data_IF_718920195281
#
_entry.id   IF_718920195281
#
_cell.length_a   1.000
_cell.length_b   1.000
_cell.length_c   1.000
_cell.angle_alpha   90.00
_cell.angle_beta   90.00
_cell.angle_gamma   90.00
#
_symmetry.space_group_name_H-M   'P 1'
#
loop_
_entity.id
_entity.type
_entity.pdbx_description
1 polymer ?
#
# COMPACT_ATOMS: atom_id res chain seq x y z
N UNK A 1 -23.26 20.82 6.33
CA UNK A 1 -22.42 20.80 8.43
C UNK A 1 -23.00 19.86 8.79
N UNK A 2 -24.11 19.77 9.33
CA UNK A 2 -25.21 18.91 10.00
C UNK A 2 -25.01 17.70 10.07
N UNK A 3 -25.18 17.10 8.75
CA UNK A 3 -24.92 16.21 8.14
C UNK A 3 -23.84 14.85 8.32
N UNK A 4 -22.74 15.93 8.42
CA UNK A 4 -21.08 15.02 8.82
C UNK A 4 -21.33 15.13 10.01
N UNK A 5 -21.29 16.03 10.90
CA UNK A 5 -21.72 15.91 12.57
C UNK A 5 -22.82 14.89 12.80
N UNK A 6 -24.40 14.40 12.57
CA UNK A 6 -24.62 13.19 12.73
C UNK A 6 -24.19 12.13 12.52
N UNK A 7 -23.56 11.48 11.09
CA UNK A 7 -22.85 10.56 10.46
C UNK A 7 -21.40 10.46 11.55
N UNK A 8 -20.59 11.72 12.18
CA UNK A 8 -19.81 11.23 13.19
C UNK A 8 -20.02 10.86 14.66
N UNK A 9 -21.40 11.56 14.84
CA UNK A 9 -21.86 10.71 16.19
C UNK A 9 -22.36 9.60 16.36
N UNK A 10 -22.63 8.38 15.28
CA UNK A 10 -22.58 7.42 15.09
C UNK A 10 -21.01 6.26 15.57
N UNK A 11 -20.24 6.75 15.09
CA UNK A 11 -18.92 6.46 15.31
C UNK A 11 -18.47 6.27 16.87
N UNK A 12 -18.66 7.36 17.66
CA UNK A 12 -18.61 7.78 19.08
C UNK A 12 -19.39 6.62 20.37
N UNK A 13 -19.71 5.21 19.78
CA UNK A 13 -20.24 3.72 20.86
C UNK A 13 -19.14 3.71 21.65
N UNK A 14 -17.56 3.59 21.28
CA UNK A 14 -17.14 3.88 22.36
C UNK A 14 -15.94 4.64 22.84
N UNK A 15 -15.42 4.94 23.74
CA UNK A 15 -14.42 5.58 24.51
C UNK A 15 -12.76 5.00 23.38
N UNK A 16 -12.70 4.16 23.17
CA UNK A 16 -11.75 3.72 22.65
C UNK A 16 -11.73 4.17 21.10
N UNK A 17 -13.02 4.60 20.47
CA UNK A 17 -12.49 4.53 19.19
C UNK A 17 -12.84 6.32 18.96
N UNK A 18 -13.46 7.03 20.04
CA UNK A 18 -13.17 8.21 20.58
C UNK A 18 -11.60 8.59 20.43
N UNK A 19 -11.10 7.98 20.87
CA UNK A 19 -9.54 8.38 21.54
C UNK A 19 -8.68 7.98 20.29
N UNK A 20 -8.82 7.31 19.06
CA UNK A 20 -8.45 6.85 18.13
C UNK A 20 -8.72 7.82 17.30
N UNK A 21 -9.80 8.16 17.27
CA UNK A 21 -10.44 9.49 16.35
C UNK A 21 -9.45 10.53 16.33
N UNK A 22 -9.18 11.08 18.11
CA UNK A 22 -8.72 12.13 18.50
C UNK A 22 -7.37 12.33 18.40
N UNK A 23 -6.20 11.10 18.28
CA UNK A 23 -5.22 11.04 17.97
C UNK A 23 -4.82 10.95 16.40
N UNK A 24 -5.72 10.28 15.53
CA UNK A 24 -5.75 10.26 14.19
C UNK A 24 -5.71 11.84 13.94
N UNK A 25 -6.78 12.65 14.07
CA UNK A 25 -7.07 14.09 14.21
C UNK A 25 -5.64 14.70 14.55
N UNK A 26 -4.93 14.56 15.86
CA UNK A 26 -4.02 15.03 16.01
C UNK A 26 -2.52 15.12 15.15
N UNK A 27 -1.99 13.64 14.58
CA UNK A 27 -1.53 13.39 13.12
C UNK A 27 -1.86 13.70 12.17
N UNK A 28 -2.74 14.00 11.53
CA UNK A 28 -3.14 14.28 10.41
C UNK A 28 -2.72 16.16 10.36
N UNK A 29 -3.15 16.87 11.33
CA UNK A 29 -3.59 17.98 11.54
C UNK A 29 -2.17 18.92 12.16
N UNK A 30 -1.62 18.19 13.28
CA UNK A 30 -0.26 19.02 13.80
C UNK A 30 0.76 17.77 13.48
N UNK A 31 0.90 17.05 13.56
CA UNK A 31 2.09 16.34 13.50
C UNK A 31 2.76 15.85 12.25
N UNK A 32 1.71 14.88 11.22
CA UNK A 32 2.49 15.10 9.96
C UNK A 32 2.43 16.67 9.61
N UNK A 33 2.25 17.84 9.02
CA UNK A 33 2.46 18.62 8.84
C UNK A 33 3.30 19.54 9.08
N UNK A 34 4.14 18.99 10.55
CA UNK A 34 4.94 19.18 11.29
C UNK A 34 6.72 18.11 10.43
N UNK A 35 6.40 17.35 9.83
CA UNK A 35 7.38 16.35 9.05
C UNK A 35 7.74 16.68 8.00
N UNK A 36 7.60 17.22 7.33
CA UNK A 36 7.20 17.87 5.77
C UNK A 36 8.80 18.54 5.28
N UNK A 37 10.00 18.25 5.78
CA UNK A 37 11.22 18.98 5.96
C UNK A 37 12.01 18.50 4.73
N UNK A 38 12.04 16.97 4.28
CA UNK A 38 12.66 16.62 2.91
C UNK A 38 11.51 16.20 2.22
N UNK A 39 10.48 16.91 1.45
CA UNK A 39 9.57 16.40 0.56
C UNK A 39 10.74 17.15 -0.69
N UNK A 40 11.52 17.98 -0.83
CA UNK A 40 12.64 18.44 -2.08
C UNK A 40 13.25 16.89 -2.10
N UNK A 41 13.88 16.05 -1.15
CA UNK A 41 14.66 15.04 -1.60
C UNK A 41 13.67 14.26 -2.60
N UNK A 42 12.75 13.47 -2.38
CA UNK A 42 11.71 12.89 -3.46
C UNK A 42 11.23 13.34 -4.64
N UNK A 43 11.10 14.70 -4.80
CA UNK A 43 10.92 15.70 -5.54
C UNK A 43 11.90 15.65 -6.52
N UNK A 44 13.48 15.68 -6.46
CA UNK A 44 14.18 15.71 -6.92
C UNK A 44 14.82 14.28 -7.67
N UNK A 45 14.65 13.21 -7.41
CA UNK A 45 14.68 12.01 -7.89
C UNK A 45 13.34 11.43 -8.23
N UNK A 46 12.28 12.11 -8.96
CA UNK A 46 11.87 11.61 -9.66
C UNK A 46 11.66 11.09 -10.95
N UNK A 47 11.57 9.39 -11.34
CA UNK A 47 12.08 9.14 -12.67
C UNK A 47 11.18 8.72 -13.49
N UNK A 48 11.08 8.53 -14.68
CA UNK A 48 10.37 7.74 -15.39
C UNK A 48 9.79 6.14 -14.68
N UNK A 49 8.63 5.85 -14.86
CA UNK A 49 9.15 4.23 -14.20
C UNK A 49 9.89 3.50 -15.06
N UNK A 50 10.28 3.26 -16.31
CA UNK A 50 11.17 2.30 -16.73
C UNK A 50 12.66 2.84 -16.20
N UNK A 51 13.05 3.82 -16.09
CA UNK A 51 13.93 4.00 -15.55
C UNK A 51 14.31 4.05 -14.00
N UNK A 52 13.18 4.15 -13.03
CA UNK A 52 13.45 3.88 -11.79
C UNK A 52 13.68 2.16 -11.36
N UNK A 53 12.71 1.88 -12.16
CA UNK A 53 13.08 0.68 -12.55
C UNK A 53 14.01 -0.54 -12.47
N UNK A 54 14.64 0.08 -13.51
CA UNK A 54 15.96 0.08 -13.99
C UNK A 54 17.18 0.21 -13.13
N UNK A 55 17.13 1.18 -12.82
CA UNK A 55 17.94 1.38 -11.67
C UNK A 55 17.85 0.82 -10.44
N UNK A 56 16.83 0.78 -9.60
CA UNK A 56 16.25 -0.47 -8.18
C UNK A 56 16.66 -1.71 -8.63
N UNK A 57 16.46 -1.91 -9.47
CA UNK A 57 16.64 -3.84 -9.99
C UNK A 57 18.01 -3.88 -10.37
N UNK A 58 18.70 -2.95 -11.48
CA UNK A 58 19.80 -3.33 -11.85
C UNK A 58 19.54 -4.33 -13.39
N UNK A 59 18.48 -4.39 -14.06
CA UNK A 59 17.86 -4.97 -14.82
C UNK A 59 18.17 -4.15 -16.14
N UNK A 60 18.11 -4.94 -17.36
CA UNK A 60 18.42 -4.62 -18.69
C UNK A 60 16.90 -3.37 -19.15
N UNK A 61 17.15 -2.47 -19.10
CA UNK A 61 15.94 -1.44 -19.41
C UNK A 61 14.52 -2.24 -20.69
N UNK A 62 15.50 -2.73 -21.52
CA UNK A 62 14.48 -3.63 -22.48
C UNK A 62 13.81 -5.04 -21.42
N UNK A 63 13.98 -5.19 -20.84
CA UNK A 63 12.71 -6.31 -20.02
C UNK A 63 12.01 -5.74 -19.11
N UNK A 64 12.21 -4.04 -18.37
CA UNK A 64 11.24 -3.50 -18.10
C UNK A 64 10.50 -2.98 -18.83
N UNK A 65 10.56 -2.60 -20.12
CA UNK A 65 10.01 -2.29 -21.64
C UNK A 65 8.74 -3.48 -21.64
N UNK A 66 9.37 -4.42 -21.74
CA UNK A 66 8.90 -5.79 -22.40
C UNK A 66 7.84 -6.02 -21.19
N UNK A 67 7.72 -5.77 -19.92
CA UNK A 67 6.96 -5.90 -18.93
C UNK A 67 5.75 -4.90 -18.84
N UNK A 68 5.95 -3.82 -19.04
CA UNK A 68 5.16 -1.73 -19.34
C UNK A 68 4.29 -2.96 -20.61
N UNK A 69 5.16 -3.20 -21.64
CA UNK A 69 4.07 -3.59 -22.52
C UNK A 69 3.06 -4.40 -22.48
N UNK A 70 3.19 -5.27 -21.37
CA UNK A 70 2.60 -6.39 -21.52
C UNK A 70 1.71 -5.95 -20.21
N UNK A 71 1.11 -5.17 -19.67
CA UNK A 71 0.13 -3.96 -18.56
C UNK A 71 -1.08 -4.84 -18.78
N UNK A 72 -1.60 -5.72 -17.66
CA UNK A 72 -3.33 -5.88 -17.71
C UNK A 72 -3.97 -5.25 -18.31
N UNK A 73 -5.15 -5.42 -18.85
CA UNK A 73 -5.95 -4.07 -19.89
C UNK A 73 -6.66 -3.32 -18.66
N UNK A 74 -6.96 -4.28 -17.30
CA UNK A 74 -7.48 -2.79 -16.15
C UNK A 74 -6.26 -2.11 -15.55
N UNK A 75 -5.28 -1.85 -15.42
CA UNK A 75 -4.70 -1.17 -15.81
C UNK A 75 -4.26 -0.09 -16.52
N UNK A 76 -4.58 -0.27 -18.54
CA UNK A 76 -4.48 0.62 -19.02
C UNK A 76 -5.65 1.08 -20.04
N UNK A 77 -6.63 0.68 -19.25
CA UNK A 77 -8.09 1.29 -19.52
C UNK A 77 -8.80 2.38 -18.84
N UNK A 78 -8.76 3.70 -19.02
CA UNK A 78 -9.12 4.14 -18.35
C UNK A 78 -10.73 4.74 -18.41
N UNK A 79 -10.81 4.19 -19.31
CA UNK A 79 -12.86 4.02 -19.74
C UNK A 79 -13.62 2.76 -18.65
N UNK A 80 -12.57 2.12 -18.54
CA UNK A 80 -13.32 1.15 -17.54
C UNK A 80 -12.82 1.82 -15.95
N UNK A 81 -13.77 2.80 -15.69
CA UNK A 81 -14.21 2.98 -14.57
C UNK A 81 -15.55 2.09 -14.55
N UNK A 82 -15.12 1.48 -12.88
CA UNK A 82 -16.06 0.58 -12.70
C UNK A 82 -17.41 1.39 -11.72
N UNK A 83 -17.74 2.51 -12.51
CA UNK A 83 -18.73 3.33 -11.91
C UNK A 83 -18.72 4.11 -10.17
N UNK A 84 -17.76 3.66 -9.56
CA UNK A 84 -16.99 4.75 -8.55
C UNK A 84 -15.64 5.33 -8.84
N UNK A 85 -15.86 6.70 -8.68
CA UNK A 85 -14.87 7.62 -8.32
C UNK A 85 -14.04 7.19 -7.10
N UNK A 86 -13.27 5.94 -7.70
CA UNK A 86 -12.13 5.57 -6.35
C UNK A 86 -11.10 6.67 -6.22
N UNK A 87 -11.91 7.50 -5.19
CA UNK A 87 -10.52 8.41 -4.48
C UNK A 87 -10.05 7.96 -3.64
N UNK A 88 -9.56 6.77 -3.40
CA UNK A 88 -9.03 5.37 -2.31
C UNK A 88 -8.10 4.29 -3.18
N UNK A 89 -7.87 4.66 -4.18
CA UNK A 89 -7.10 3.61 -4.85
C UNK A 89 -5.71 3.94 -5.26
N UNK A 90 -4.70 3.18 -5.37
CA UNK A 90 -3.45 3.22 -6.00
C UNK A 90 -3.72 4.08 -7.25
N UNK A 91 -2.67 5.12 -7.48
CA UNK A 91 -2.72 5.86 -8.78
C UNK A 91 -2.14 4.47 -9.97
N UNK A 92 -2.48 4.77 -11.52
CA UNK A 92 -2.08 3.58 -12.45
C UNK A 92 -0.48 3.72 -12.52
N UNK A 93 0.39 4.82 -12.63
CA UNK A 93 1.62 4.33 -12.00
C UNK A 93 2.38 3.51 -11.09
N UNK A 94 1.67 4.01 -9.97
CA UNK A 94 1.79 2.87 -8.94
C UNK A 94 1.48 1.47 -9.05
N UNK A 95 0.43 1.24 -9.89
CA UNK A 95 -0.13 -0.40 -10.03
C UNK A 95 0.69 -0.46 -11.17
N UNK A 96 1.13 0.24 -12.64
CA UNK A 96 2.14 -0.09 -13.30
C UNK A 96 3.28 -0.85 -12.62
N UNK A 97 4.55 0.33 -11.63
CA UNK A 97 5.40 -0.05 -11.23
C UNK A 97 5.31 -1.28 -10.22
N UNK A 98 4.28 -1.48 -9.75
CA UNK A 98 4.06 -2.34 -8.67
C UNK A 98 3.78 -4.00 -9.41
N UNK A 99 2.97 -3.73 -10.55
CA UNK A 99 2.98 -5.21 -11.35
C UNK A 99 4.09 -5.29 -11.95
N UNK A 100 5.09 -4.35 -12.70
CA UNK A 100 6.62 -4.89 -13.17
C UNK A 100 7.59 -5.63 -12.34
N UNK A 101 7.74 -4.88 -11.37
CA UNK A 101 8.21 -5.41 -10.05
C UNK A 101 7.75 -6.67 -9.62
N UNK A 102 6.93 -7.22 -9.27
CA UNK A 102 6.31 -8.60 -9.22
C UNK A 102 6.44 -9.14 -10.17
N UNK A 103 6.19 -8.57 -11.81
CA UNK A 103 6.88 -10.08 -12.57
C UNK A 103 8.33 -10.14 -12.72
N UNK A 104 9.43 -8.95 -12.31
CA UNK A 104 10.60 -9.29 -12.34
C UNK A 104 11.04 -10.03 -10.81
N UNK A 105 10.53 -9.65 -9.84
CA UNK A 105 11.16 -10.70 -8.82
C UNK A 105 10.75 -11.79 -8.52
N UNK A 106 9.36 -12.00 -8.95
CA UNK A 106 8.39 -13.02 -8.36
C UNK A 106 8.55 -13.37 -6.79
N UNK A 107 8.15 -12.65 -6.30
CA UNK A 107 8.13 -12.59 -4.70
C UNK A 107 7.12 -14.20 -3.89
N UNK A 108 7.41 -14.55 -3.09
CA UNK A 108 6.72 -15.43 -2.58
C UNK A 108 5.76 -14.74 -1.61
N UNK A 109 6.17 -14.26 -0.34
CA UNK A 109 5.30 -13.70 0.60
C UNK A 109 5.63 -12.33 0.24
N UNK A 110 4.35 -11.75 0.19
CA UNK A 110 3.61 -10.22 0.62
C UNK A 110 3.05 -10.12 1.40
N UNK A 111 3.26 -8.89 2.39
CA UNK A 111 2.49 -8.19 3.05
C UNK A 111 2.22 -6.77 2.11
N UNK A 112 0.63 -6.60 2.73
CA UNK A 112 0.26 -5.21 2.13
C UNK A 112 -0.77 -4.56 3.21
N UNK A 113 -0.68 -3.32 3.93
CA UNK A 113 -1.80 -2.37 4.13
C UNK A 113 -2.15 -1.67 3.64
N UNK A 114 -3.45 -1.32 3.61
CA UNK A 114 -4.84 -0.89 3.10
C UNK A 114 -4.70 -1.83 1.89
N UNK A 115 -6.24 -1.93 1.51
CA UNK A 115 -6.69 -2.57 0.64
C UNK A 115 -7.64 -1.30 -0.50
N UNK A 116 -8.99 -0.85 0.50
CA UNK A 116 -9.42 -0.16 -0.21
C UNK A 116 -10.56 -0.56 -1.42
N UNK A 117 -10.28 -0.30 -2.38
CA UNK A 117 -11.19 -1.17 -3.78
C UNK A 117 -11.02 -2.43 -4.00
N UNK A 118 -9.26 -2.55 -4.07
CA UNK A 118 -8.49 -3.38 -4.05
C UNK A 118 -7.41 -3.65 -5.82
N UNK A 119 -7.49 -2.36 -5.90
CA UNK A 119 -6.50 -2.18 -7.53
C UNK A 119 -5.21 -2.51 -7.27
N UNK A 120 -4.57 -2.02 -5.95
CA UNK A 120 -3.26 -2.65 -5.71
C UNK A 120 -2.98 -4.34 -5.38
N UNK A 121 -4.29 -5.06 -4.59
CA UNK A 121 -4.12 -6.20 -4.39
C UNK A 121 -4.51 -6.63 -5.49
N UNK A 122 -5.18 -6.40 -6.82
CA UNK A 122 -5.35 -7.25 -7.78
C UNK A 122 -4.24 -7.20 -8.38
N UNK A 123 -3.87 -5.88 -8.99
CA UNK A 123 -2.01 -5.82 -9.53
C UNK A 123 -1.05 -6.83 -8.74
N UNK A 124 -1.19 -6.85 -7.40
CA UNK A 124 -0.47 -7.96 -7.03
C UNK A 124 -0.64 -9.29 -7.52
N UNK A 125 -2.26 -9.89 -7.04
CA UNK A 125 -2.21 -10.95 -7.00
C UNK A 125 -2.12 -11.96 -8.98
N UNK A 126 -1.91 -11.14 -9.85
CA UNK A 126 -2.25 -10.70 -11.42
C UNK A 126 -1.01 -11.10 -11.46
N UNK A 127 -0.21 -10.27 -11.25
CA UNK A 127 1.46 -11.09 -11.18
C UNK A 127 2.01 -12.30 -10.51
N UNK A 128 1.42 -12.12 -9.41
CA UNK A 128 1.86 -13.67 -9.05
C UNK A 128 1.19 -14.26 -9.65
N UNK A 129 -0.34 -14.70 -10.27
CA UNK A 129 -0.96 -15.56 -10.48
C UNK A 129 -0.35 -16.05 -12.14
N UNK A 130 0.43 -15.21 -12.79
CA UNK A 130 1.27 -15.15 -14.35
C UNK A 130 2.48 -15.51 -13.94
N UNK A 131 2.65 -15.68 -12.82
CA UNK A 131 4.37 -16.19 -12.15
C UNK A 131 4.31 -17.66 -11.61
N UNK A 132 2.84 -17.77 -11.91
CA UNK A 132 2.49 -19.29 -11.09
C UNK A 132 3.01 -19.55 -9.52
N UNK A 133 3.56 -18.88 -8.85
CA UNK A 133 3.89 -18.49 -7.29
C UNK A 133 3.35 -17.49 -6.87
N UNK A 134 3.65 -17.67 -4.98
CA UNK A 134 3.42 -16.31 -4.31
C UNK A 134 1.96 -16.34 -3.42
N UNK A 135 2.35 -15.31 -2.57
CA UNK A 135 0.34 -15.02 -1.86
C UNK A 135 0.95 -14.16 -1.45
N UNK A 136 -0.15 -13.08 -1.14
CA UNK A 136 -0.42 -11.93 -0.60
C UNK A 136 -1.15 -11.91 0.60
N UNK A 137 -0.76 -11.45 1.72
CA UNK A 137 -1.38 -11.35 3.09
C UNK A 137 -1.60 -9.75 3.01
N UNK A 138 -2.94 -9.06 2.96
CA UNK A 138 -3.51 -7.89 2.70
C UNK A 138 -4.05 -7.21 4.73
N UNK A 139 -3.84 -6.22 4.91
CA UNK A 139 -4.52 -5.75 6.04
C UNK A 139 -5.31 -4.51 5.41
N UNK A 140 -6.51 -4.61 6.26
CA UNK A 140 -7.00 -3.33 6.03
C UNK A 140 -8.61 -3.02 6.88
N UNK A 141 -9.14 -2.28 7.35
CA UNK A 141 -9.93 -2.25 8.09
C UNK A 141 -11.38 -2.58 7.25
N UNK A 142 -12.16 -2.90 8.31
CA UNK A 142 -13.79 -3.82 7.88
C UNK A 142 -14.27 -2.33 6.68
N UNK A 143 -15.33 -2.39 6.26
CA UNK A 143 -16.02 -1.16 5.48
C UNK A 143 -17.07 -0.80 6.96
N UNK A 144 -17.27 0.21 6.91
CA UNK A 144 -18.18 0.74 8.04
C UNK A 144 -19.34 0.69 6.77
N UNK A 145 -20.91 0.14 7.12
CA UNK A 145 -21.88 -0.23 6.60
C UNK A 145 -22.28 -0.28 5.39
N UNK A 146 -21.99 -1.59 5.10
CA UNK A 146 -21.80 -2.47 4.14
C UNK A 146 -23.01 -2.53 2.94
N UNK A 147 -23.64 -1.92 3.36
CA UNK A 147 -25.63 -1.55 2.73
C UNK A 147 -24.81 -0.06 2.14
N UNK A 148 -24.07 0.28 2.16
CA UNK A 148 -24.11 1.86 1.26
C UNK A 148 -22.72 2.09 0.51
N UNK A 149 -21.69 1.39 0.81
CA UNK A 149 -20.51 0.81 0.21
C UNK A 149 -20.00 -0.18 0.24
N UNK A 150 -19.09 -0.72 -1.04
CA UNK A 150 -18.71 -1.81 -1.54
C UNK A 150 -17.90 -2.53 -0.27
N UNK A 151 -17.55 -3.86 -0.29
CA UNK A 151 -16.91 -4.30 0.57
C UNK A 151 -15.49 -4.21 -0.07
N UNK A 152 -14.26 -4.28 1.04
CA UNK A 152 -13.13 -4.05 0.31
C UNK A 152 -12.32 -5.14 -0.33
N UNK A 153 -11.61 -4.50 -1.05
CA UNK A 153 -11.44 -5.52 -2.21
C UNK A 153 -11.88 -6.40 -3.28
N UNK A 154 -13.27 -5.32 -3.12
CA UNK A 154 -14.07 -5.93 -4.38
C UNK A 154 -13.92 -5.88 -5.47
N UNK A 155 -12.93 -5.25 -6.20
CA UNK A 155 -12.13 -5.44 -7.66
C UNK A 155 -11.43 -6.35 -7.82
N UNK A 156 -10.95 -7.30 -6.57
CA UNK A 156 -10.39 -8.58 -7.30
C UNK A 156 -11.20 -9.42 -7.58
N UNK A 157 -10.74 -9.98 -8.46
CA UNK A 157 -11.41 -11.32 -8.80
C UNK A 157 -11.83 -12.57 -8.76
N UNK A 158 -12.64 -13.30 -8.34
CA UNK A 158 -12.82 -14.79 -7.78
C UNK A 158 -11.72 -15.53 -7.89
N UNK A 159 -11.61 -15.69 -8.99
CA UNK A 159 -10.33 -16.82 -9.34
C UNK A 159 -8.62 -16.38 -8.90
N UNK A 160 -8.35 -14.78 -8.78
CA UNK A 160 -7.42 -14.77 -7.86
C UNK A 160 -6.82 -14.54 -6.70
N UNK A 161 -8.22 -15.18 -5.91
CA UNK A 161 -8.42 -14.76 -4.70
C UNK A 161 -7.94 -16.08 -4.13
N UNK A 162 -7.76 -17.40 -4.35
CA UNK A 162 -6.66 -18.34 -4.03
C UNK A 162 -5.21 -18.36 -3.04
N UNK A 163 -5.12 -17.13 -3.89
CA UNK A 163 -3.17 -16.17 -3.40
C UNK A 163 -3.41 -15.35 -2.19
N UNK A 164 -4.48 -14.88 -1.97
CA UNK A 164 -4.95 -13.91 -0.89
C UNK A 164 -5.39 -14.46 0.52
N UNK A 165 -4.56 -13.80 1.47
CA UNK A 165 -5.78 -13.67 2.64
C UNK A 165 -5.86 -12.15 2.96
N UNK A 166 -6.62 -12.10 3.25
CA UNK A 166 -7.69 -10.58 3.87
C UNK A 166 -7.71 -10.25 5.08
N UNK A 167 -7.38 -9.40 5.80
CA UNK A 167 -7.21 -9.71 7.64
C UNK A 167 -8.07 -8.42 7.47
N UNK A 168 -8.89 -8.61 8.56
CA UNK A 168 -9.53 -7.19 8.99
C UNK A 168 -8.91 -6.44 10.28
N UNK A 169 -8.23 -5.61 10.16
CA UNK A 169 -8.05 -4.61 11.66
C UNK A 169 -7.30 -4.08 11.48
N UNK A 170 -7.15 -2.91 12.82
CA UNK A 170 -5.85 -1.91 12.46
C UNK A 170 -4.26 -2.64 12.38
N UNK A 171 -3.89 -1.75 10.91
CA UNK A 171 -2.84 -2.40 11.11
C UNK A 171 -1.68 -2.65 12.18
N UNK A 172 -1.72 -1.23 13.01
CA UNK A 172 -0.57 -1.01 14.11
C UNK A 172 -0.79 -2.64 15.34
N UNK A 173 -1.88 -2.97 15.03
CA UNK A 173 -2.17 -4.52 15.80
C UNK A 173 -2.04 -5.81 14.99
N UNK A 174 -2.29 -5.59 13.91
CA UNK A 174 -2.22 -6.84 13.14
C UNK A 174 -0.96 -7.10 12.53
N UNK A 175 -0.29 -5.60 11.57
CA UNK A 175 0.89 -6.20 11.49
C UNK A 175 1.82 -6.63 12.28
N UNK A 176 2.42 -6.43 13.14
CA UNK A 176 3.47 -7.19 13.34
C UNK A 176 2.96 -8.79 13.96
N UNK A 177 1.96 -9.11 14.26
CA UNK A 177 1.09 -10.30 14.37
C UNK A 177 1.69 -11.47 12.96
N UNK A 178 1.11 -10.47 12.33
CA UNK A 178 1.50 -11.50 10.32
C UNK A 178 2.36 -11.59 10.58
N UNK A 179 3.48 -10.53 10.93
CA UNK A 179 4.79 -10.49 10.48
C UNK A 179 5.99 -11.53 11.25
N UNK A 180 5.39 -11.76 12.69
CA UNK A 180 5.67 -12.78 13.79
C UNK A 180 5.42 -14.22 13.22
N UNK A 181 4.37 -14.39 12.06
CA UNK A 181 3.77 -15.60 11.65
C UNK A 181 4.66 -16.66 10.64
N UNK A 182 4.95 -14.92 9.69
CA UNK A 182 5.48 -15.22 8.44
C UNK A 182 7.42 -15.38 8.51
N UNK A 183 7.66 -14.75 9.67
CA UNK A 183 9.20 -14.60 10.31
C UNK A 183 10.06 -14.17 9.57
N UNK A 184 9.78 -14.36 8.17
CA UNK A 184 10.57 -13.43 7.08
C UNK A 184 9.51 -13.23 5.70
N UNK A 185 9.72 -12.16 4.82
CA UNK A 185 8.51 -11.44 3.74
C UNK A 185 9.62 -11.14 2.51
N UNK A 186 9.32 -11.22 1.17
CA UNK A 186 9.85 -11.02 -0.06
C UNK A 186 9.89 -9.08 -0.15
N UNK A 187 8.49 -8.84 0.32
CA UNK A 187 8.11 -7.70 -0.09
C UNK A 187 6.96 -7.08 0.77
N UNK A 188 7.11 -5.50 1.56
CA UNK A 188 6.11 -5.16 2.03
C UNK A 188 5.28 -3.55 1.25
N UNK A 189 3.90 -3.61 1.23
CA UNK A 189 3.50 -2.76 0.34
C UNK A 189 3.14 -1.87 1.32
N UNK A 190 3.38 -0.42 1.47
CA UNK A 190 2.31 0.13 2.40
C UNK A 190 1.40 1.77 1.12
N UNK A 191 0.06 1.41 1.78
CA UNK A 191 -1.15 2.13 0.94
C UNK A 191 -2.21 1.98 1.90
N UNK A 192 -1.41 1.88 3.02
CA UNK A 192 -2.61 2.92 4.19
C UNK A 192 -3.18 4.09 4.30
N UNK A 193 -3.51 4.23 5.97
CA UNK A 193 -2.77 5.63 6.01
C UNK A 193 -2.09 6.43 5.77
N UNK A 194 -1.62 7.58 5.21
CA UNK A 194 -0.65 8.49 4.75
C UNK A 194 -0.28 9.27 5.69
N UNK A 195 -0.67 9.39 7.04
CA UNK A 195 0.08 10.16 8.15
C UNK A 195 1.43 10.13 8.73
N UNK A 196 2.14 10.78 9.13
CA UNK A 196 3.78 10.70 8.92
C UNK A 196 3.50 9.11 10.19
N UNK A 197 3.04 9.48 11.37
CA UNK A 197 3.37 8.30 12.57
C UNK A 197 2.78 7.21 12.07
N UNK A 198 1.85 7.34 11.19
CA UNK A 198 1.56 5.56 10.53
C UNK A 198 1.87 4.67 9.28
N UNK A 199 2.69 5.68 8.73
CA UNK A 199 3.85 5.41 7.93
C UNK A 199 4.93 5.00 8.32
N UNK A 200 5.66 6.03 9.09
CA UNK A 200 6.95 5.34 9.90
C UNK A 200 6.92 4.29 10.68
N UNK A 201 5.51 4.19 11.66
CA UNK A 201 5.15 2.66 12.11
C UNK A 201 5.52 1.52 11.64
N UNK A 202 4.89 1.43 10.49
CA UNK A 202 4.38 0.72 9.34
C UNK A 202 5.84 -0.22 8.87
N UNK A 203 6.75 0.93 8.79
CA UNK A 203 7.70 1.11 7.52
C UNK A 203 9.01 0.25 8.88
N UNK A 204 8.83 0.95 10.29
CA UNK A 204 10.14 0.57 11.35
C UNK A 204 9.32 -0.98 11.84
N UNK A 205 7.90 -1.08 11.39
CA UNK A 205 7.50 -2.41 11.65
C UNK A 205 7.62 -3.90 10.72
N UNK A 206 7.45 -3.58 9.71
CA UNK A 206 7.92 -4.25 8.73
C UNK A 206 9.62 -4.08 8.10
N UNK A 207 10.12 -3.38 7.88
CA UNK A 207 11.41 -3.82 7.25
C UNK A 207 12.27 -4.85 8.29
N UNK A 208 12.24 -4.91 9.49
CA UNK A 208 13.36 -6.09 10.18
C UNK A 208 12.81 -7.94 9.46
N UNK A 209 11.87 -7.72 8.82
CA UNK A 209 10.98 -8.69 8.21
C UNK A 209 11.24 -9.25 7.09
N UNK A 210 12.13 -7.68 6.32
CA UNK A 210 12.31 -8.26 4.73
C UNK A 210 13.24 -8.63 4.49
N UNK A 211 13.32 -9.52 3.67
CA UNK A 211 14.71 -10.31 3.59
C UNK A 211 15.92 -9.55 2.78
N UNK A 212 16.87 -10.16 2.49
CA UNK A 212 18.06 -9.51 1.77
C UNK A 212 17.69 -9.86 0.30
N UNK A 213 17.79 -8.57 -0.45
CA UNK A 213 17.15 -8.23 -1.21
C UNK A 213 15.86 -8.26 -1.81
N UNK A 214 15.37 -8.27 -0.65
CA UNK A 214 13.63 -7.34 -0.58
C UNK A 214 12.79 -6.30 -0.64
N UNK A 215 11.78 -5.59 -0.90
CA UNK A 215 11.76 -4.46 -1.50
C UNK A 215 10.48 -3.68 -0.23
N UNK A 216 10.63 -2.72 -0.30
CA UNK A 216 9.28 -1.63 0.50
C UNK A 216 8.71 -0.79 -0.63
N UNK A 217 7.51 -0.92 -0.78
CA UNK A 217 6.84 0.25 -1.59
C UNK A 217 5.72 0.55 -1.05
N UNK A 218 5.70 2.06 -1.42
CA UNK A 218 5.08 3.32 -0.27
C UNK A 218 4.45 3.70 -1.54
N UNK A 219 3.18 3.84 -1.29
CA UNK A 219 2.33 5.11 -1.99
C UNK A 219 2.33 6.31 -1.08
N UNK A 220 2.01 7.62 -2.05
CA UNK A 220 2.08 8.83 -0.92
C UNK A 220 2.62 8.78 -0.16
N UNK A 221 4.31 9.46 -0.87
CA UNK A 221 5.21 9.72 0.47
C UNK A 221 5.24 11.61 0.07
N UNK A 222 4.50 11.54 0.81
CA UNK A 222 4.09 12.97 0.89
C UNK A 222 4.40 13.67 2.74
N UNK A 223 5.22 12.94 3.46
CA UNK A 223 5.77 13.72 4.66
C UNK A 223 7.66 12.91 4.68
N UNK A 224 7.99 13.08 6.34
CA UNK A 224 9.29 12.91 6.24
C UNK A 224 9.88 11.32 6.47
N UNK A 225 8.17 10.47 6.81
CA UNK A 225 8.55 9.22 7.40
C UNK A 225 9.31 8.45 7.13
N UNK A 226 9.52 7.86 5.41
CA UNK A 226 10.03 7.26 4.99
C UNK A 226 11.71 7.37 5.17
N UNK A 227 11.96 9.25 5.06
CA UNK A 227 13.36 9.52 4.73
C UNK A 227 13.87 9.04 6.58
N UNK A 228 12.83 9.56 7.76
CA UNK A 228 13.59 9.13 8.93
C UNK A 228 13.60 7.77 9.35
N UNK A 229 12.87 7.11 8.34
CA UNK A 229 12.73 5.50 8.72
C UNK A 229 14.02 4.97 8.20
N UNK A 230 14.45 5.16 6.77
CA UNK A 230 15.64 4.89 6.10
C UNK A 230 17.30 5.15 6.85
N UNK A 231 16.94 6.19 7.09
CA UNK A 231 18.27 6.83 8.18
C UNK A 231 18.32 5.57 9.38
N UNK A 232 17.13 5.32 10.41
CA UNK A 232 17.20 4.48 11.22
C UNK A 232 18.12 3.16 10.66
N UNK A 233 17.47 2.47 9.57
CA UNK A 233 18.06 1.28 8.91
C UNK A 233 19.33 1.38 8.26
N UNK A 234 19.88 2.28 8.44
CA UNK A 234 21.50 2.79 7.90
C UNK A 234 21.85 2.83 6.71
N UNK A 235 20.85 3.36 5.88
CA UNK A 235 20.35 3.25 4.36
C UNK A 235 20.65 4.47 4.27
N UNK A 236 21.51 5.54 3.10
CA UNK A 236 20.55 6.35 2.45
C UNK A 236 18.72 5.76 1.47
N UNK A 237 17.94 6.90 1.93
CA UNK A 237 16.51 7.08 1.81
C UNK A 237 16.62 6.83 -0.02
#
# INVERSE_FOLDING_TARGET
>A
MLSALLRTARFFKSPRTASTWAAEFVDDRIVTPRHRNHLDYYSDRQMAVAEGVTEALGVDIAEVDEQLSNLPGFLVDENKDPGMTIKWSATSELAAITYVLFKLLKPEIVVETGVGAGVSSWTILKAMEENGQGRLISIDLPTPNTELLPEVGYLVPGELRHRWDLRFGPSHRLLPQVLAELVEIDMFQHDSRHSYSNQLREYQTAWPFIKSGGMLISDDVSNDALYDSSRSWGREP
#
